data_IF_462422400783
#
_entry.id   IF_462422400783
#
_cell.length_a   1.000
_cell.length_b   1.000
_cell.length_c   1.000
_cell.angle_alpha   90.00
_cell.angle_beta   90.00
_cell.angle_gamma   90.00
#
_symmetry.space_group_name_H-M   'P 1'
#
loop_
_entity.id
_entity.type
_entity.pdbx_description
1 polymer ?
#
# COMPACT_ATOMS: atom_id res chain seq x y z
N UNK A 1 -15.31 -0.10 25.35
CA UNK A 1 -15.88 -0.86 24.31
C UNK A 1 -16.89 -0.85 23.31
N UNK A 2 -16.48 -1.34 21.72
CA UNK A 2 -17.40 -0.68 21.18
C UNK A 2 -18.87 -1.81 21.48
N UNK A 3 -20.12 -0.78 21.34
CA UNK A 3 -21.43 -1.10 21.84
C UNK A 3 -22.18 -1.13 20.44
N UNK A 4 -21.65 -1.65 19.36
CA UNK A 4 -21.91 -2.01 17.73
C UNK A 4 -21.00 -2.51 16.70
N UNK A 5 -21.85 -3.19 16.01
CA UNK A 5 -20.83 -3.58 14.66
C UNK A 5 -20.19 -2.35 14.03
N UNK A 6 -18.63 -2.43 13.79
CA UNK A 6 -17.73 -1.48 13.19
C UNK A 6 -17.19 -1.90 12.50
N UNK A 7 -16.75 -1.47 11.06
CA UNK A 7 -15.59 -2.03 10.05
C UNK A 7 -14.58 -0.47 10.47
N UNK A 8 -13.21 -0.96 10.14
CA UNK A 8 -12.79 0.14 10.06
C UNK A 8 -11.40 -0.70 8.94
N UNK A 9 -11.36 0.42 8.04
CA UNK A 9 -10.63 0.34 7.12
C UNK A 9 -9.12 1.20 6.93
N UNK A 10 -8.19 0.51 6.82
CA UNK A 10 -6.57 1.42 7.28
C UNK A 10 -5.82 1.38 5.59
N UNK A 11 -5.48 2.44 5.46
CA UNK A 11 -4.39 2.02 4.37
C UNK A 11 -3.19 2.53 5.08
N UNK A 12 -1.87 2.14 4.45
CA UNK A 12 -0.89 2.35 4.78
C UNK A 12 0.24 2.72 3.73
N UNK A 13 0.89 3.63 3.96
CA UNK A 13 1.51 4.44 2.84
C UNK A 13 3.26 4.31 3.48
N UNK A 14 3.50 4.02 1.70
CA UNK A 14 5.13 4.42 1.92
C UNK A 14 5.55 5.76 1.74
N UNK A 15 6.29 6.25 2.95
CA UNK A 15 6.42 8.09 3.24
C UNK A 15 4.98 8.55 3.32
N UNK A 16 4.13 9.67 3.06
CA UNK A 16 3.56 10.36 3.06
C UNK A 16 1.90 10.32 2.55
N UNK A 17 1.13 10.37 3.01
CA UNK A 17 -0.09 9.94 2.57
C UNK A 17 -0.49 11.03 1.45
N UNK A 18 -0.93 10.75 0.32
CA UNK A 18 -1.43 12.35 -0.72
C UNK A 18 -2.53 13.14 -0.10
N UNK A 19 -2.17 14.45 -0.28
CA UNK A 19 -2.63 15.69 0.36
C UNK A 19 -4.13 15.70 0.28
N UNK A 20 -4.51 15.50 -1.34
CA UNK A 20 -6.09 15.30 -1.05
C UNK A 20 -6.94 14.05 -0.52
N UNK A 21 -6.14 12.68 -0.10
CA UNK A 21 -6.72 11.73 0.72
C UNK A 21 -6.61 12.89 2.19
N UNK A 22 -5.64 13.29 2.77
CA UNK A 22 -5.97 13.55 3.89
C UNK A 22 -6.97 14.70 4.16
N UNK A 23 -6.99 15.68 3.34
CA UNK A 23 -7.70 16.84 3.02
C UNK A 23 -9.23 16.05 3.06
N UNK A 24 -9.49 15.58 2.50
CA UNK A 24 -10.85 14.33 2.19
C UNK A 24 -11.33 14.16 3.85
N UNK A 25 -10.46 13.30 4.41
CA UNK A 25 -10.88 12.33 5.47
C UNK A 25 -10.78 13.66 6.60
N UNK A 26 -9.87 15.30 6.48
CA UNK A 26 -10.41 15.87 7.43
C UNK A 26 -11.91 16.66 7.39
N UNK A 27 -12.14 16.98 6.05
CA UNK A 27 -13.41 17.84 5.52
C UNK A 27 -14.81 17.57 6.35
N UNK A 28 -14.78 16.16 7.13
CA UNK A 28 -15.94 16.02 7.89
C UNK A 28 -15.76 15.94 9.51
N UNK A 29 -14.60 16.64 9.83
CA UNK A 29 -14.33 17.10 11.16
C UNK A 29 -14.59 19.07 11.36
N UNK A 30 -14.88 19.33 10.07
CA UNK A 30 -16.08 20.68 9.90
C UNK A 30 -17.25 20.92 10.77
N UNK A 31 -17.93 20.31 11.42
CA UNK A 31 -19.03 20.35 12.05
C UNK A 31 -19.08 20.62 13.71
N UNK A 32 -17.71 20.37 13.99
CA UNK A 32 -17.41 21.17 15.40
C UNK A 32 -16.22 22.05 15.53
N UNK A 33 -16.04 22.78 14.72
CA UNK A 33 -15.47 23.82 14.49
C UNK A 33 -15.65 24.92 16.02
N UNK A 34 -15.22 24.80 17.03
CA UNK A 34 -14.98 26.63 18.45
C UNK A 34 -14.88 27.76 17.16
N UNK A 35 -15.75 28.60 17.23
CA UNK A 35 -15.62 29.91 16.50
C UNK A 35 -14.05 30.19 16.56
N UNK A 36 -13.48 30.57 15.34
CA UNK A 36 -11.96 31.13 15.62
C UNK A 36 -11.70 32.25 15.89
N UNK A 37 -13.15 33.10 16.30
CA UNK A 37 -13.01 34.49 16.93
C UNK A 37 -13.21 34.31 18.37
N UNK A 38 -13.43 33.21 18.68
CA UNK A 38 -13.20 32.72 20.60
C UNK A 38 -12.08 32.91 20.88
N UNK A 39 -12.21 33.56 22.41
CA UNK A 39 -10.64 34.01 22.88
C UNK A 39 -9.61 32.70 23.46
N UNK A 40 -10.35 31.96 23.35
CA UNK A 40 -9.65 30.57 23.68
C UNK A 40 -9.09 30.22 21.96
N UNK A 41 -9.64 30.09 21.28
CA UNK A 41 -9.25 29.69 19.64
C UNK A 41 -7.86 30.38 19.22
N UNK A 42 -8.43 31.67 19.71
CA UNK A 42 -7.14 32.63 19.77
C UNK A 42 -5.46 32.65 20.03
N UNK A 43 -5.53 32.04 21.44
CA UNK A 43 -4.58 31.32 22.13
C UNK A 43 -4.42 30.04 21.41
N UNK A 44 -5.05 28.95 21.13
CA UNK A 44 -4.58 27.50 20.64
C UNK A 44 -3.75 28.01 19.44
N UNK A 45 -4.49 28.86 18.42
CA UNK A 45 -3.14 29.68 17.32
C UNK A 45 -2.28 30.20 17.55
N UNK A 46 -1.97 30.61 18.36
CA UNK A 46 -0.93 31.58 18.81
C UNK A 46 0.17 30.50 19.22
N UNK A 47 -0.66 29.60 19.97
CA UNK A 47 0.48 27.97 20.18
C UNK A 47 0.95 27.49 19.02
N UNK A 48 0.05 26.89 18.46
CA UNK A 48 0.22 26.63 17.38
C UNK A 48 1.21 26.98 16.17
N UNK A 49 1.17 28.69 16.16
CA UNK A 49 1.95 29.37 15.65
C UNK A 49 3.22 29.59 15.90
N UNK A 50 3.62 29.47 16.97
CA UNK A 50 4.56 29.57 17.76
C UNK A 50 5.30 28.15 18.22
N UNK A 51 4.14 26.75 18.17
CA UNK A 51 5.02 25.81 18.28
C UNK A 51 5.50 25.68 16.42
N UNK A 52 6.80 25.79 16.12
CA UNK A 52 7.26 25.56 15.28
C UNK A 52 6.99 23.95 14.95
N UNK A 53 5.92 23.54 13.64
CA UNK A 53 5.92 22.62 12.74
C UNK A 53 7.16 22.31 12.53
N UNK A 54 8.29 21.59 12.96
CA UNK A 54 9.00 20.49 12.50
C UNK A 54 8.55 19.79 11.37
N UNK A 55 8.83 20.17 10.33
CA UNK A 55 8.75 19.55 9.26
C UNK A 55 9.54 18.43 9.40
N UNK A 56 9.71 17.77 10.48
CA UNK A 56 10.52 16.64 10.83
C UNK A 56 10.11 15.19 9.31
N UNK A 57 10.55 14.96 8.59
CA UNK A 57 10.69 13.78 7.77
C UNK A 57 11.00 12.61 8.19
N UNK A 58 10.47 12.07 8.92
CA UNK A 58 10.79 11.20 9.51
C UNK A 58 10.16 10.01 8.68
N UNK A 59 11.45 9.55 7.46
CA UNK A 59 11.19 8.47 6.87
C UNK A 59 10.54 7.52 7.31
N UNK A 60 9.10 7.44 7.29
CA UNK A 60 8.11 6.42 7.95
C UNK A 60 6.87 6.44 7.02
N UNK A 61 6.61 5.21 7.69
CA UNK A 61 4.76 5.08 6.58
C UNK A 61 3.95 5.61 7.37
N UNK A 62 2.89 6.39 6.51
CA UNK A 62 1.84 7.29 7.12
C UNK A 62 0.52 6.29 6.94
N UNK A 63 -0.52 6.54 7.76
CA UNK A 63 -2.00 5.74 7.89
C UNK A 63 -2.71 6.71 7.70
N UNK A 64 -3.43 6.19 6.93
CA UNK A 64 -5.22 6.85 6.90
C UNK A 64 -6.44 5.66 7.01
N UNK A 65 -7.07 5.84 8.24
CA UNK A 65 -8.44 5.32 8.98
C UNK A 65 -9.76 5.52 8.74
N UNK A 66 -10.26 4.90 7.61
CA UNK A 66 -11.58 5.26 7.32
C UNK A 66 -12.69 3.90 8.30
N UNK A 67 -13.76 4.64 9.30
CA UNK A 67 -14.80 4.38 10.03
C UNK A 67 -15.98 4.06 8.54
N UNK A 68 -16.16 2.88 8.92
CA UNK A 68 -17.21 2.14 7.62
C UNK A 68 -18.77 1.65 8.61
N UNK A 69 -19.61 2.08 8.19
CA UNK A 69 -20.13 2.50 7.08
C UNK A 69 -19.80 4.31 6.90
N UNK A 70 -19.88 5.21 7.89
CA UNK A 70 -19.80 6.54 7.69
C UNK A 70 -18.74 7.31 7.13
N UNK A 71 -17.68 6.75 6.33
CA UNK A 71 -16.95 7.48 5.70
C UNK A 71 -16.56 6.56 4.14
N UNK A 72 -18.04 5.65 4.08
CA UNK A 72 -18.31 5.18 2.84
C UNK A 72 -17.97 6.16 1.33
N UNK A 73 -18.61 7.43 1.87
CA UNK A 73 -18.85 7.82 0.07
C UNK A 73 -17.63 8.69 -0.11
N UNK A 74 -16.97 9.11 1.24
CA UNK A 74 -15.83 9.83 0.89
C UNK A 74 -14.24 8.60 0.62
N UNK A 75 -14.80 7.60 0.81
CA UNK A 75 -13.73 6.39 0.14
C UNK A 75 -13.85 6.45 -1.02
N UNK A 76 -15.05 6.07 -1.21
CA UNK A 76 -16.09 5.68 -2.69
C UNK A 76 -15.32 6.84 -3.96
N UNK A 77 -15.35 8.22 -3.66
CA UNK A 77 -14.98 9.02 -4.36
C UNK A 77 -13.60 9.16 -4.47
N UNK A 78 -12.83 9.06 -3.38
CA UNK A 78 -11.32 8.97 -3.49
C UNK A 78 -10.48 8.04 -4.36
N UNK A 79 -11.46 6.81 -4.54
CA UNK A 79 -11.26 5.73 -5.44
C UNK A 79 -11.86 5.70 -6.65
N UNK A 80 -13.00 6.42 -6.73
CA UNK A 80 -13.23 6.64 -8.52
C UNK A 80 -14.13 5.34 -8.50
N UNK A 81 -14.62 4.77 -7.10
CA UNK A 81 -15.41 3.57 -7.47
C UNK A 81 -16.09 3.29 -5.82
N UNK A 82 -16.97 2.12 -6.34
CA UNK A 82 -18.21 1.90 -5.17
C UNK A 82 -16.84 1.31 -3.98
N UNK A 83 -16.86 2.26 -2.30
CA UNK A 83 -16.10 1.27 -1.95
C UNK A 83 -16.60 0.02 -1.09
N UNK A 84 -16.23 -1.08 -1.05
CA UNK A 84 -16.63 -2.44 -0.63
C UNK A 84 -15.71 -2.83 0.84
N UNK A 85 -15.80 -3.19 1.49
CA UNK A 85 -15.36 -3.71 2.89
C UNK A 85 -14.26 -5.04 2.62
N UNK A 86 -13.62 -4.98 1.45
CA UNK A 86 -12.39 -6.18 1.03
C UNK A 86 -11.04 -5.32 0.92
N UNK A 87 -10.25 -5.81 1.59
CA UNK A 87 -8.92 -4.89 1.47
C UNK A 87 -8.39 -5.55 0.36
N UNK A 88 -8.04 -6.19 -1.12
CA UNK A 88 -7.84 -6.98 -2.20
C UNK A 88 -8.16 -5.88 -3.15
N UNK A 89 -9.25 -5.71 -3.16
CA UNK A 89 -10.28 -4.73 -3.60
C UNK A 89 -9.62 -3.48 -3.38
N UNK A 90 -9.90 -2.40 -2.31
CA UNK A 90 -9.18 -1.48 -2.04
C UNK A 90 -7.75 -1.14 -2.56
N UNK A 91 -7.13 -1.97 -2.05
CA UNK A 91 -5.93 -1.90 -2.77
C UNK A 91 -5.26 -1.83 -4.34
N UNK A 92 -6.47 -2.63 -4.94
CA UNK A 92 -6.30 -2.88 -6.16
C UNK A 92 -7.11 -1.56 -6.93
N UNK A 93 -7.68 -0.86 -6.37
CA UNK A 93 -8.64 0.28 -6.48
C UNK A 93 -7.72 1.86 -6.36
N UNK A 94 -7.10 1.70 -4.90
CA UNK A 94 -5.92 2.91 -4.63
C UNK A 94 -4.42 2.60 -5.48
N UNK A 95 -4.36 1.83 -5.48
CA UNK A 95 -2.96 1.40 -6.50
C UNK A 95 -2.51 2.27 -7.82
N UNK A 96 -3.53 2.71 -8.70
CA UNK A 96 -3.57 3.67 -10.14
C UNK A 96 -3.35 4.86 -9.03
N UNK A 97 -4.03 5.04 -8.39
CA UNK A 97 -4.32 6.61 -8.07
C UNK A 97 -2.90 7.23 -6.71
N UNK A 98 -2.48 6.42 -6.18
CA UNK A 98 -1.43 6.50 -4.98
C UNK A 98 -0.33 5.41 -4.83
N UNK A 99 0.61 5.67 -5.70
CA UNK A 99 1.64 5.05 -5.94
C UNK A 99 2.41 4.70 -4.82
N UNK A 100 1.95 5.57 -3.49
CA UNK A 100 2.89 4.76 -2.34
C UNK A 100 2.10 4.14 -1.47
N UNK A 101 0.73 4.09 -1.70
CA UNK A 101 -0.02 3.04 -0.91
C UNK A 101 0.74 1.58 -1.07
N UNK A 102 0.55 0.75 0.62
CA UNK A 102 1.60 -0.52 0.50
C UNK A 102 0.46 -1.38 1.03
N UNK A 103 -0.22 -0.51 1.76
CA UNK A 103 -1.18 -1.75 2.29
C UNK A 103 -2.72 -1.69 2.59
N UNK A 104 -3.40 -2.18 2.88
CA UNK A 104 -4.72 -1.87 3.02
C UNK A 104 -5.34 -3.14 3.97
N UNK A 105 -5.50 -2.56 5.48
CA UNK A 105 -5.93 -3.43 6.40
C UNK A 105 -7.75 -3.34 6.47
N UNK A 106 -8.43 -4.32 6.61
CA UNK A 106 -9.91 -4.41 6.80
C UNK A 106 -9.91 -5.18 8.04
N UNK A 107 -10.64 -4.16 9.36
CA UNK A 107 -10.74 -4.72 10.59
C UNK A 107 -12.22 -4.86 10.70
N UNK A 108 -13.19 -6.42 10.61
CA UNK A 108 -14.48 -6.06 11.03
C UNK A 108 -14.43 -6.33 12.97
N UNK A 109 -15.58 -5.60 13.33
CA UNK A 109 -15.73 -6.02 14.67
C UNK A 109 -17.33 -6.20 14.83
N UNK A 110 -17.72 -7.54 14.96
CA UNK A 110 -19.16 -7.78 15.04
C UNK A 110 -19.77 -8.61 16.59
N UNK A 111 -20.49 -7.80 17.02
CA UNK A 111 -21.08 -7.90 18.47
C UNK A 111 -22.38 -9.23 17.96
N UNK A 112 -22.13 -10.06 18.27
CA UNK A 112 -23.58 -11.20 18.50
C UNK A 112 -24.31 -11.21 19.22
N UNK A 113 -25.83 -11.75 19.13
CA UNK A 113 -26.88 -11.52 19.55
C UNK A 113 -26.91 -11.72 21.40
N UNK A 114 -26.17 -13.11 21.41
CA UNK A 114 -25.43 -13.29 23.00
C UNK A 114 -24.71 -12.46 23.62
N UNK A 115 -24.23 -11.17 23.24
CA UNK A 115 -23.33 -10.26 23.72
C UNK A 115 -21.90 -10.46 23.24
N UNK A 116 -21.37 -11.83 22.60
CA UNK A 116 -19.95 -12.33 22.55
C UNK A 116 -19.78 -10.99 21.47
N UNK A 117 -18.35 -11.06 21.19
CA UNK A 117 -17.90 -10.34 19.83
C UNK A 117 -16.59 -11.06 18.72
N UNK A 118 -17.04 -10.69 17.74
CA UNK A 118 -16.03 -11.56 16.73
C UNK A 118 -14.86 -10.07 16.07
N UNK A 119 -14.01 -10.48 16.43
CA UNK A 119 -12.86 -9.45 15.78
C UNK A 119 -12.38 -10.95 13.97
N UNK A 120 -12.23 -9.42 13.28
CA UNK A 120 -11.65 -10.14 11.85
C UNK A 120 -11.02 -9.36 11.20
N UNK A 121 -10.17 -10.10 10.58
CA UNK A 121 -8.92 -8.68 9.91
C UNK A 121 -8.73 -9.57 8.55
N UNK A 122 -8.73 -8.52 7.80
CA UNK A 122 -8.27 -8.87 6.23
C UNK A 122 -6.88 -8.04 6.20
N UNK A 123 -6.07 -8.37 5.04
CA UNK A 123 -4.68 -8.00 4.65
C UNK A 123 -4.26 -7.64 3.64
N UNK A 124 -4.54 -7.11 2.84
CA UNK A 124 -3.96 -6.81 1.66
C UNK A 124 -2.51 -6.01 1.39
N UNK A 125 -1.57 -6.60 0.59
CA UNK A 125 -0.44 -6.16 0.74
C UNK A 125 0.02 -5.69 -0.67
N UNK A 126 0.67 -4.92 -1.27
CA UNK A 126 1.40 -4.40 -2.07
C UNK A 126 2.42 -5.71 -3.00
N UNK A 127 2.39 -6.16 -3.51
CA UNK A 127 3.06 -6.82 -4.08
C UNK A 127 3.00 -6.50 -5.48
N UNK A 128 4.37 -6.43 -6.59
CA UNK A 128 4.54 -6.37 -8.48
C UNK A 128 4.96 -7.61 -8.46
N UNK A 129 3.91 -8.16 -9.59
CA UNK A 129 4.35 -9.51 -10.30
C UNK A 129 4.27 -8.87 -11.86
N UNK A 130 5.82 -9.51 -12.19
CA UNK A 130 5.93 -9.43 -13.73
C UNK A 130 7.10 -9.79 -14.24
N UNK A 131 6.77 -10.60 -15.42
CA UNK A 131 7.89 -11.17 -16.28
C UNK A 131 8.64 -10.30 -17.02
N UNK A 132 10.18 -10.06 -16.76
CA UNK A 132 11.06 -9.09 -17.75
C UNK A 132 11.23 -9.33 -18.88
N UNK A 133 11.40 -8.91 -20.27
CA UNK A 133 11.91 -9.25 -21.16
C UNK A 133 12.56 -10.87 -21.51
N UNK A 134 13.47 -10.84 -20.96
CA UNK A 134 14.50 -11.93 -20.67
C UNK A 134 13.79 -13.43 -20.33
N UNK A 135 12.22 -13.01 -19.75
CA UNK A 135 11.68 -13.85 -19.11
C UNK A 135 11.93 -13.95 -17.48
N UNK A 136 12.30 -13.45 -17.02
CA UNK A 136 12.61 -14.13 -15.68
C UNK A 136 11.28 -13.17 -14.82
N UNK A 137 10.93 -14.05 -14.26
CA UNK A 137 9.87 -13.98 -12.98
C UNK A 137 9.59 -13.31 -11.67
N UNK A 138 9.45 -12.30 -11.69
CA UNK A 138 9.89 -11.30 -10.44
C UNK A 138 8.75 -10.94 -9.44
N UNK A 139 8.99 -11.61 -8.49
CA UNK A 139 8.10 -10.66 -7.33
C UNK A 139 8.82 -9.86 -6.50
N UNK A 140 8.39 -8.32 -6.55
CA UNK A 140 8.75 -7.20 -5.82
C UNK A 140 7.90 -7.55 -4.66
N UNK A 141 8.39 -7.47 -3.51
CA UNK A 141 7.75 -7.04 -2.23
C UNK A 141 7.51 -5.27 -2.39
N UNK A 142 6.91 -5.05 -0.96
CA UNK A 142 6.48 -3.74 -0.87
C UNK A 142 7.66 -2.86 -0.65
N UNK A 143 8.70 -3.31 -0.23
CA UNK A 143 9.84 -2.83 0.38
C UNK A 143 10.68 -1.83 -0.78
N UNK A 144 10.60 -2.32 -1.74
CA UNK A 144 10.76 -1.59 -3.14
C UNK A 144 10.30 -1.27 -4.30
N UNK A 145 10.33 0.17 -4.06
CA UNK A 145 9.32 0.56 -5.14
C UNK A 145 9.70 1.06 -6.24
N UNK A 146 9.24 0.09 -7.55
CA UNK A 146 9.51 0.07 -8.73
C UNK A 146 8.84 0.86 -9.41
N UNK A 147 9.57 1.89 -10.44
CA UNK A 147 9.04 2.61 -11.60
C UNK A 147 8.64 1.72 -12.49
N UNK A 148 7.51 1.12 -12.66
CA UNK A 148 7.15 0.88 -14.20
C UNK A 148 7.62 0.90 -15.46
N UNK A 149 7.26 2.53 -15.51
CA UNK A 149 7.53 3.26 -16.55
C UNK A 149 9.18 2.86 -17.19
N UNK A 150 9.87 2.68 -16.19
CA UNK A 150 11.47 1.95 -16.42
C UNK A 150 11.38 0.64 -16.33
N UNK A 151 10.61 -0.79 -16.83
CA UNK A 151 10.90 -2.00 -16.97
C UNK A 151 10.31 -1.98 -18.49
N UNK A 152 10.86 -1.51 -19.47
CA UNK A 152 10.23 -2.14 -20.58
C UNK A 152 10.78 -3.29 -21.63
N UNK A 153 9.03 -3.48 -22.00
CA UNK A 153 8.95 -5.04 -22.42
C UNK A 153 8.27 -5.99 -21.17
N UNK A 154 8.52 -5.65 -19.88
CA UNK A 154 8.08 -6.39 -18.97
C UNK A 154 6.27 -6.73 -19.09
N UNK A 155 5.96 -7.67 -18.76
CA UNK A 155 4.72 -8.19 -18.39
C UNK A 155 3.68 -8.15 -17.29
N UNK A 156 3.22 -7.36 -16.82
CA UNK A 156 2.69 -7.59 -15.29
C UNK A 156 1.31 -8.18 -15.45
N UNK A 157 1.51 -8.96 -14.02
CA UNK A 157 0.21 -9.97 -13.54
C UNK A 157 -0.11 -9.49 -12.19
N UNK A 158 -1.66 -9.70 -12.23
CA UNK A 158 -2.13 -9.86 -10.64
C UNK A 158 -2.48 -10.15 -9.46
N UNK A 159 -1.12 -11.64 -9.94
CA UNK A 159 -0.81 -12.16 -8.82
C UNK A 159 0.11 -13.35 -9.06
N UNK A 160 1.26 -13.95 -7.94
CA UNK A 160 2.24 -14.79 -8.02
C UNK A 160 1.97 -16.27 -9.19
N UNK A 161 0.21 -16.52 -8.66
CA UNK A 161 0.07 -17.66 -9.24
C UNK A 161 -0.18 -17.61 -10.99
N UNK A 162 -0.49 -16.56 -11.51
CA UNK A 162 -0.46 -15.87 -13.14
C UNK A 162 0.93 -15.73 -13.33
N UNK A 163 1.72 -15.52 -12.44
CA UNK A 163 3.28 -14.93 -12.74
C UNK A 163 3.61 -16.40 -12.51
N UNK A 164 3.39 -17.50 -12.13
CA UNK A 164 4.12 -18.60 -12.08
C UNK A 164 3.82 -19.66 -12.78
N UNK A 165 2.77 -19.44 -13.78
CA UNK A 165 1.86 -20.38 -14.65
C UNK A 165 2.61 -19.59 -16.22
N UNK A 166 2.94 -18.73 -16.06
CA UNK A 166 3.55 -18.06 -17.39
C UNK A 166 5.05 -18.09 -17.25
N UNK A 167 5.72 -18.53 -16.29
CA UNK A 167 7.45 -18.59 -15.97
C UNK A 167 7.31 -19.95 -16.66
N UNK A 168 6.35 -20.93 -16.63
CA UNK A 168 6.23 -22.14 -16.82
C UNK A 168 5.93 -22.94 -18.10
N UNK A 169 5.07 -21.82 -18.59
CA UNK A 169 5.27 -21.72 -19.81
C UNK A 169 5.87 -21.47 -21.09
N UNK A 170 6.87 -20.11 -20.12
CA UNK A 170 7.92 -19.80 -21.11
C UNK A 170 9.23 -20.77 -21.27
N UNK A 171 9.81 -21.34 -19.95
CA UNK A 171 10.92 -21.71 -19.50
C UNK A 171 10.44 -23.48 -19.66
N UNK A 172 9.45 -23.97 -19.15
CA UNK A 172 8.86 -25.17 -19.20
C UNK A 172 9.18 -26.03 -17.66
N UNK A 173 9.25 -27.19 -18.10
CA UNK A 173 9.71 -28.00 -16.91
C UNK A 173 11.23 -27.84 -16.64
N UNK A 174 12.12 -27.62 -17.37
CA UNK A 174 13.55 -28.02 -17.22
C UNK A 174 14.37 -26.01 -17.13
N UNK A 175 13.41 -25.22 -16.68
CA UNK A 175 13.85 -24.18 -16.58
C UNK A 175 14.90 -23.88 -15.68
N UNK A 176 14.78 -24.55 -14.70
CA UNK A 176 15.41 -24.12 -13.58
C UNK A 176 14.68 -23.36 -12.37
N UNK A 177 15.61 -22.98 -11.55
CA UNK A 177 14.57 -21.94 -10.41
C UNK A 177 15.51 -20.45 -10.45
N UNK A 178 16.03 -20.74 -11.34
CA UNK A 178 17.10 -19.22 -11.23
C UNK A 178 16.08 -18.00 -12.30
N UNK A 179 15.37 -18.83 -13.18
CA UNK A 179 14.19 -17.63 -13.92
C UNK A 179 13.06 -17.20 -12.80
N UNK A 180 12.76 -17.85 -11.36
CA UNK A 180 11.92 -17.60 -10.39
C UNK A 180 12.40 -16.53 -9.65
N UNK A 181 12.98 -15.18 -9.13
CA UNK A 181 13.46 -13.79 -8.21
C UNK A 181 12.52 -13.28 -7.86
N UNK A 182 13.08 -12.89 -6.65
CA UNK A 182 12.24 -11.88 -5.54
C UNK A 182 13.18 -10.78 -5.50
N UNK A 183 12.35 -9.67 -5.49
CA UNK A 183 13.01 -8.34 -4.76
C UNK A 183 12.75 -7.38 -4.00
N UNK A 184 13.89 -7.75 -2.99
CA UNK A 184 13.26 -7.25 -1.31
C UNK A 184 14.16 -6.27 -0.51
N UNK A 185 14.37 -5.65 0.55
CA UNK A 185 15.28 -4.77 0.84
C UNK A 185 15.93 -5.61 1.99
N UNK A 186 17.15 -5.55 1.91
CA UNK A 186 17.84 -6.67 2.91
C UNK A 186 18.81 -5.16 3.04
N UNK A 187 19.00 -5.42 4.60
CA UNK A 187 19.74 -4.54 5.72
C UNK A 187 20.44 -2.76 4.92
N UNK A 188 19.36 -2.29 4.34
CA UNK A 188 18.69 -0.91 4.18
C UNK A 188 19.13 -1.33 2.11
N UNK A 189 19.89 -2.29 1.79
CA UNK A 189 19.78 -2.64 0.07
C UNK A 189 19.33 -2.87 -0.32
N UNK A 190 18.31 -2.36 -1.78
CA UNK A 190 17.99 -3.38 -2.36
C UNK A 190 18.45 -4.33 -3.03
N UNK A 191 17.94 -5.82 -2.94
CA UNK A 191 18.36 -6.82 -3.78
C UNK A 191 17.64 -7.44 -4.25
N UNK A 192 17.92 -8.57 -5.49
CA UNK A 192 17.24 -9.61 -5.90
C UNK A 192 17.93 -10.74 -5.57
N UNK A 193 16.90 -11.29 -5.37
CA UNK A 193 17.02 -13.02 -4.53
C UNK A 193 16.84 -13.99 -5.99
N UNK A 194 17.31 -14.81 -6.29
CA UNK A 194 16.90 -16.07 -7.27
C UNK A 194 16.70 -17.18 -6.89
N UNK A 195 15.76 -18.06 -7.28
CA UNK A 195 15.37 -19.51 -6.85
C UNK A 195 16.46 -20.68 -6.88
N UNK A 196 17.79 -19.98 -7.69
CA UNK A 196 18.96 -20.96 -7.31
C UNK A 196 19.98 -20.65 -6.54
N UNK A 197 19.39 -19.18 -5.32
CA UNK A 197 20.42 -18.90 -4.18
C UNK A 197 21.50 -17.77 -4.38
N UNK A 198 21.20 -17.01 -6.28
CA UNK A 198 22.18 -15.77 -6.20
C UNK A 198 21.51 -14.62 -5.40
N UNK A 199 22.25 -13.75 -5.02
CA UNK A 199 21.82 -12.63 -4.53
C UNK A 199 22.39 -11.73 -5.53
N UNK A 200 21.54 -10.69 -6.15
CA UNK A 200 22.28 -9.71 -7.01
C UNK A 200 21.58 -8.19 -5.79
N UNK A 201 22.69 -7.32 -5.52
CA UNK A 201 22.43 -5.78 -5.06
C UNK A 201 21.79 -5.09 -6.11
N UNK A 202 21.16 -4.15 -6.27
CA UNK A 202 19.98 -3.56 -7.18
C UNK A 202 20.64 -2.00 -7.13
N UNK A 203 20.83 -1.79 -6.37
CA UNK A 203 21.20 -0.02 -6.05
C UNK A 203 20.55 0.99 -6.53
N UNK A 204 20.72 2.21 -6.97
CA UNK A 204 19.70 3.48 -7.07
C UNK A 204 19.10 3.31 -8.18
N UNK A 205 18.88 2.56 -8.94
CA UNK A 205 18.24 2.28 -10.59
C UNK A 205 18.17 0.68 -10.48
N UNK A 206 17.24 0.06 -9.36
CA UNK A 206 17.16 -1.55 -9.36
C UNK A 206 16.00 -1.46 -11.08
N UNK A 207 15.17 -1.00 -11.41
CA UNK A 207 14.55 -1.51 -12.74
C UNK A 207 15.59 -1.76 -13.58
N UNK A 208 16.91 -0.95 -13.72
CA UNK A 208 18.10 -1.32 -15.18
C UNK A 208 18.54 -2.70 -14.69
N UNK A 209 19.31 -2.53 -13.43
CA UNK A 209 19.58 -4.02 -13.05
C UNK A 209 18.40 -5.44 -13.44
N UNK A 210 17.71 -5.44 -12.99
CA UNK A 210 16.38 -6.26 -13.04
C UNK A 210 16.39 -6.36 -14.75
N UNK A 211 16.40 -5.71 -15.49
CA UNK A 211 16.24 -5.66 -16.98
C UNK A 211 17.45 -6.10 -17.46
N UNK A 212 18.50 -6.18 -17.19
CA UNK A 212 19.83 -6.86 -16.87
C UNK A 212 20.29 -7.93 -17.01
N UNK A 213 18.97 -9.17 -16.08
CA UNK A 213 18.77 -9.96 -15.90
C UNK A 213 18.97 -10.85 -16.88
N UNK A 214 19.30 -12.17 -17.00
CA UNK A 214 19.28 -13.03 -17.78
C UNK A 214 19.26 -14.41 -17.24
N UNK A 215 18.57 -15.49 -17.46
CA UNK A 215 18.22 -16.95 -17.12
C UNK A 215 19.53 -17.87 -17.49
#
# INVERSE_FOLDING_TARGET
MPSENSVKITFTFNGMAPQNWKSALNSQKKDSWIDPQSSGSKVLQEILRNSGTSEDRTCGYDVLSFSFPSQRDILSQLLGLYAVADAMVLLMAATPLCRNVYTVVVTTHQLLSDGSSILSEQKAVRSLYFMTQNGICIQSDFSVDLDTDKLPGARFFSSGDDLEQAGLQYWGENGGDAWRAIVTTMHGNKMLLNGAGQILELGDTPEERINAVSN
#
